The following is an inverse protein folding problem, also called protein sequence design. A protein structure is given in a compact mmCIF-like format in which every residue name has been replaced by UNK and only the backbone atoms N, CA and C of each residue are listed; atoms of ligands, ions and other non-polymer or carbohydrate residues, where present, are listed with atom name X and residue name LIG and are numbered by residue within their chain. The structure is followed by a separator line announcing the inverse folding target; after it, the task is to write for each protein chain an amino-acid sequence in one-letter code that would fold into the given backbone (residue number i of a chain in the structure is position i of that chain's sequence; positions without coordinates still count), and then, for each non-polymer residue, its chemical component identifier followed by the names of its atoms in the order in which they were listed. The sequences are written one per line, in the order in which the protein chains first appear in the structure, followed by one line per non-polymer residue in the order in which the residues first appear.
data_IF_941774419639
#
_entry.id   IF_941774419639
#
_cell.length_a   1.000
_cell.length_b   1.000
_cell.length_c   1.000
_cell.angle_alpha   90.00
_cell.angle_beta   90.00
_cell.angle_gamma   90.00
#
_symmetry.space_group_name_H-M   'P 1'
#
loop_
_entity.id
_entity.type
_entity.pdbx_description
1 polymer ?
#
# COMPACT_ATOMS: atom_id res chain seq x y z
N UNK A 1 -5.38 -26.05 -0.92
CA UNK A 1 -6.55 -26.36 -0.89
C UNK A 1 -7.13 -25.49 -0.23
N UNK A 2 -8.42 -24.85 -0.44
CA UNK A 2 -8.96 -23.99 0.52
C UNK A 2 -8.86 -23.30 2.01
N UNK A 3 -8.09 -23.17 2.59
CA UNK A 3 -8.21 -22.48 3.51
C UNK A 3 -8.60 -21.43 4.60
N UNK A 4 -8.12 -21.25 5.55
CA UNK A 4 -9.19 -19.92 6.23
C UNK A 4 -8.33 -18.59 5.77
N UNK A 5 -7.55 -18.40 4.76
CA UNK A 5 -6.86 -17.42 4.34
C UNK A 5 -7.59 -16.78 2.74
N UNK A 6 -8.14 -18.35 1.94
CA UNK A 6 -9.26 -17.96 1.05
C UNK A 6 -10.21 -17.73 1.22
N UNK A 7 -10.91 -18.39 2.32
CA UNK A 7 -12.54 -18.09 2.59
C UNK A 7 -12.16 -16.68 3.41
N UNK A 8 -11.25 -16.00 3.91
CA UNK A 8 -11.65 -14.33 4.23
C UNK A 8 -11.12 -13.29 3.11
N UNK A 9 -10.03 -13.89 2.03
CA UNK A 9 -9.52 -13.40 0.94
C UNK A 9 -11.09 -13.17 -0.03
N UNK A 10 -11.53 -14.00 0.09
CA UNK A 10 -12.89 -14.10 -0.77
C UNK A 10 -14.13 -12.99 -0.37
N UNK A 11 -14.06 -13.43 1.36
CA UNK A 11 -14.77 -12.20 1.74
C UNK A 11 -14.32 -11.25 1.64
N UNK A 12 -13.22 -10.54 1.75
CA UNK A 12 -12.16 -9.57 1.76
C UNK A 12 -13.20 -8.81 0.03
N UNK A 13 -12.72 -9.75 -0.85
CA UNK A 13 -13.30 -9.38 -2.24
C UNK A 13 -14.68 -8.51 -2.63
N UNK A 14 -15.38 -9.53 -1.95
CA UNK A 14 -16.79 -9.20 -1.96
C UNK A 14 -17.24 -7.77 -1.46
N UNK A 15 -16.46 -7.90 -0.23
CA UNK A 15 -16.42 -6.59 1.12
C UNK A 15 -16.69 -4.66 -0.21
N UNK A 16 -15.23 -5.94 -0.59
CA UNK A 16 -14.25 -4.24 -1.66
C UNK A 16 -15.59 -4.14 -2.84
N UNK A 17 -15.64 -4.80 -3.42
CA UNK A 17 -16.65 -4.93 -4.56
C UNK A 17 -17.93 -4.27 -4.40
N UNK A 18 -17.81 -4.30 -2.95
CA UNK A 18 -19.26 -3.93 -3.05
C UNK A 18 -19.74 -2.10 -2.21
N UNK A 19 -18.15 -1.90 -1.67
CA UNK A 19 -17.96 -0.90 -1.06
C UNK A 19 -16.57 -0.50 -0.57
N UNK A 20 -16.32 0.61 -1.82
CA UNK A 20 -14.51 1.02 -1.83
C UNK A 20 -14.62 2.31 -1.93
N UNK A 21 -13.09 2.56 -1.15
CA UNK A 21 -13.30 4.63 -1.26
C UNK A 21 -12.58 4.82 -2.59
N UNK A 22 -13.10 5.86 -2.87
CA UNK A 22 -13.22 6.36 -4.66
C UNK A 22 -11.66 6.60 -5.02
N UNK A 23 -11.47 6.23 -5.74
CA UNK A 23 -9.88 6.43 -6.72
C UNK A 23 -8.60 5.11 -6.16
N UNK A 24 -8.93 4.11 -5.37
CA UNK A 24 -8.42 3.19 -4.99
C UNK A 24 -9.08 1.52 -5.97
N UNK A 25 -7.38 0.68 -6.13
CA UNK A 25 -8.12 0.08 -6.55
C UNK A 25 -7.22 -1.57 -5.47
N UNK A 26 -8.08 -2.61 -6.05
CA UNK A 26 -7.86 -3.59 -5.45
C UNK A 26 -8.52 -4.89 -6.10
N UNK A 27 -7.65 -5.69 -6.20
CA UNK A 27 -8.13 -6.97 -7.11
C UNK A 27 -6.97 -7.71 -6.97
N UNK A 28 -7.72 -9.04 -7.02
CA UNK A 28 -6.68 -10.51 -6.98
C UNK A 28 -6.09 -10.06 -8.45
N UNK A 29 -4.88 -10.75 -8.45
CA UNK A 29 -4.29 -11.13 -10.21
C UNK A 29 -4.71 -12.29 -10.44
N UNK A 30 -4.23 -12.90 -11.94
CA UNK A 30 -4.48 -13.85 -12.17
C UNK A 30 -3.47 -14.58 -12.35
N UNK A 31 -3.90 -15.99 -12.38
CA UNK A 31 -3.12 -16.92 -13.16
C UNK A 31 -2.90 -17.33 -14.30
N UNK A 32 -1.95 -17.61 -15.01
CA UNK A 32 -1.64 -18.04 -16.44
C UNK A 32 -2.93 -18.93 -16.88
N UNK A 33 -3.82 -19.43 -16.00
CA UNK A 33 -5.19 -20.51 -16.65
C UNK A 33 -6.56 -19.29 -17.01
N UNK A 34 -5.94 -18.21 -16.39
CA UNK A 34 -7.16 -17.04 -15.93
C UNK A 34 -7.91 -17.26 -14.57
N UNK A 35 -7.61 -18.18 -14.25
CA UNK A 35 -8.05 -18.40 -12.52
C UNK A 35 -7.38 -17.19 -11.43
N UNK A 36 -8.18 -16.77 -10.60
CA UNK A 36 -7.55 -15.88 -9.46
C UNK A 36 -6.62 -16.21 -7.95
N UNK A 37 -5.67 -15.80 -8.32
CA UNK A 37 -4.33 -15.69 -7.48
C UNK A 37 -5.28 -14.82 -5.72
N UNK A 38 -5.82 -15.49 -5.17
CA UNK A 38 -6.31 -14.87 -3.78
C UNK A 38 -5.03 -14.50 -2.79
N UNK A 39 -4.09 -14.87 -3.21
CA UNK A 39 -2.96 -14.66 -2.08
C UNK A 39 -1.74 -13.66 -2.81
N UNK A 40 -2.19 -13.04 -3.69
CA UNK A 40 -1.70 -11.74 -4.76
C UNK A 40 -2.31 -11.04 -5.20
N UNK A 41 -2.28 -9.59 -4.88
CA UNK A 41 -3.27 -8.53 -5.23
C UNK A 41 -2.36 -7.43 -6.13
N UNK A 42 -3.34 -6.86 -6.59
CA UNK A 42 -2.57 -5.61 -7.42
C UNK A 42 -3.91 -4.70 -6.98
N UNK A 43 -2.81 -3.60 -6.64
CA UNK A 43 -3.93 -2.65 -5.74
C UNK A 43 -2.88 -1.34 -6.06
N UNK A 44 -4.15 0.03 -6.32
CA UNK A 44 -3.55 1.43 -6.74
C UNK A 44 -3.98 2.37 -4.91
N UNK A 45 -3.44 3.21 -4.89
CA UNK A 45 -3.13 4.10 -3.67
C UNK A 45 -3.16 4.99 -4.91
N UNK A 46 -4.88 5.91 -4.95
CA UNK A 46 -4.42 7.68 -4.99
C UNK A 46 -3.86 8.35 -4.02
N UNK A 47 -2.98 9.56 -4.32
CA UNK A 47 -2.68 10.77 -3.53
C UNK A 47 -3.65 11.13 -2.94
N UNK A 48 -3.19 11.61 -2.23
CA UNK A 48 -4.66 12.46 -1.23
C UNK A 48 -4.68 13.75 -1.82
N UNK A 49 -6.27 14.25 -1.55
CA UNK A 49 -6.66 15.64 -2.48
C UNK A 49 -5.50 16.27 -1.75
N UNK A 50 -5.73 17.69 -2.15
CA UNK A 50 -4.91 18.91 -1.77
C UNK A 50 -3.17 18.35 -0.63
N UNK A 51 -2.58 17.23 -1.53
CA UNK A 51 -1.35 17.41 -0.69
C UNK A 51 -0.34 16.86 -2.05
N UNK A 52 0.60 16.70 -1.65
CA UNK A 52 2.43 17.02 -2.95
C UNK A 52 1.53 15.91 -3.78
N UNK A 53 0.89 14.66 -2.80
CA UNK A 53 0.72 13.40 -3.67
C UNK A 53 -0.48 13.32 -4.71
N UNK A 54 -1.70 14.51 -4.46
CA UNK A 54 -2.57 14.46 -5.06
C UNK A 54 -2.16 14.17 -6.83
N UNK A 55 -3.20 13.48 -7.48
CA UNK A 55 -3.24 13.40 -8.85
C UNK A 55 -2.29 12.44 -9.50
N UNK A 56 -1.71 11.65 -8.39
CA UNK A 56 -1.04 10.13 -8.94
C UNK A 56 -1.70 8.91 -8.37
N UNK A 57 -1.32 7.97 -8.95
CA UNK A 57 -1.61 6.49 -8.57
C UNK A 57 -1.22 5.26 -8.35
N UNK A 58 -0.23 5.29 -7.06
CA UNK A 58 0.47 4.35 -7.21
C UNK A 58 0.16 2.96 -6.80
N UNK A 59 0.93 2.39 -8.03
CA UNK A 59 0.67 0.57 -7.89
C UNK A 59 1.61 -0.08 -6.80
N UNK A 60 0.59 -0.93 -5.71
CA UNK A 60 1.12 -1.44 -4.64
C UNK A 60 0.73 -3.15 -5.16
N UNK A 61 1.30 -3.87 -4.23
CA UNK A 61 1.10 -5.47 -4.65
C UNK A 61 0.87 -5.64 -2.89
N UNK A 62 0.31 -7.04 -2.62
CA UNK A 62 -0.20 -7.12 -1.57
C UNK A 62 -0.49 -8.73 -1.35
N UNK A 63 0.34 -9.51 -0.87
CA UNK A 63 1.11 -10.77 -0.36
C UNK A 63 0.88 -11.31 0.54
N UNK A 64 -0.04 -12.22 0.88
CA UNK A 64 -0.75 -12.94 1.41
C UNK A 64 -0.12 -14.69 2.39
N UNK A 65 -0.13 -14.86 3.25
CA UNK A 65 0.27 -16.08 3.21
C UNK A 65 -0.49 -16.76 4.51
N UNK A 66 -0.79 -18.38 3.89
CA UNK A 66 -1.59 -19.33 3.95
C UNK A 66 -2.48 -19.32 5.58
N UNK A 67 -1.75 -18.32 6.29
CA UNK A 67 -2.17 -18.21 7.37
C UNK A 67 -2.82 -16.96 7.97
N UNK A 68 -2.92 -15.83 6.48
CA UNK A 68 -3.57 -14.63 6.92
C UNK A 68 -5.02 -15.23 7.22
N UNK A 69 -5.56 -14.42 8.05
CA UNK A 69 -5.90 -13.39 8.49
C UNK A 69 -4.40 -13.04 10.21
N UNK A 70 -4.14 -14.59 10.42
CA UNK A 70 -3.13 -14.34 11.35
C UNK A 70 -2.00 -13.84 11.71
N UNK A 71 -1.30 -13.54 10.20
CA UNK A 71 -0.37 -12.68 10.31
C UNK A 71 -1.12 -11.63 9.07
N UNK A 72 -0.33 -10.47 9.16
CA UNK A 72 -0.14 -9.15 8.07
C UNK A 72 0.15 -9.61 6.45
N UNK A 73 -0.57 -9.10 5.79
CA UNK A 73 0.03 -9.00 3.93
C UNK A 73 1.22 -8.28 4.35
N UNK A 74 2.28 -8.82 3.97
CA UNK A 74 3.28 -7.80 2.64
C UNK A 74 3.13 -7.10 1.72
N UNK A 75 3.30 -5.48 2.32
CA UNK A 75 2.67 -4.49 1.05
C UNK A 75 3.90 -3.58 0.48
N UNK A 76 3.94 -3.29 -0.85
CA UNK A 76 4.95 -3.02 -2.10
C UNK A 76 4.80 -2.88 -2.63
N UNK A 77 5.13 -1.16 -2.80
CA UNK A 77 5.19 -0.63 -4.36
C UNK A 77 5.74 -0.97 -5.57
N UNK A 78 5.26 -1.31 -6.27
CA UNK A 78 5.88 -1.21 -7.62
C UNK A 78 5.43 -0.34 -9.07
N UNK A 79 6.68 0.44 -8.98
CA UNK A 79 8.10 0.60 -8.49
C UNK A 79 8.15 0.95 -7.35
N UNK A 80 9.44 0.66 -6.82
CA UNK A 80 9.49 1.47 -5.23
C UNK A 80 9.28 3.01 -4.83
N UNK A 81 8.90 3.61 -4.36
CA UNK A 81 8.56 5.35 -3.83
C UNK A 81 9.41 6.00 -3.21
N UNK A 82 9.77 7.28 -3.53
CA UNK A 82 10.41 7.74 -2.78
C UNK A 82 9.61 8.32 -1.20
N UNK A 83 10.19 7.33 -0.40
CA UNK A 83 9.86 8.26 0.65
C UNK A 83 9.78 7.18 2.21
N UNK A 84 9.98 8.19 3.58
CA UNK A 84 11.37 7.62 4.53
C UNK A 84 10.27 6.76 5.11
N UNK A 85 9.94 6.11 4.71
CA UNK A 85 8.87 4.85 5.81
C UNK A 85 9.03 3.21 4.03
N UNK A 86 9.30 3.71 3.42
CA UNK A 86 9.06 2.60 2.05
C UNK A 86 10.96 2.48 1.92
N UNK A 87 10.77 0.45 2.07
CA UNK A 87 12.51 0.16 1.94
C UNK A 87 12.59 0.89 0.11
N UNK A 88 13.74 0.60 0.01
CA UNK A 88 14.33 0.37 -1.02
C UNK A 88 14.02 -0.75 -2.32
N UNK A 89 13.47 -1.63 -1.48
CA UNK A 89 12.80 -2.86 -2.28
C UNK A 89 11.00 -2.19 -2.27
N UNK A 90 10.61 -1.38 -2.08
CA UNK A 90 9.09 -0.97 -1.61
C UNK A 90 8.57 -1.37 -0.83
N UNK A 91 8.96 -2.35 -0.04
CA UNK A 91 8.41 -2.71 1.51
C UNK A 91 7.77 -1.52 2.06
N UNK A 92 6.71 -1.26 2.40
CA UNK A 92 5.58 -0.50 3.35
C UNK A 92 6.31 -0.62 4.91
N UNK A 93 6.91 -0.14 5.79
CA UNK A 93 7.08 0.10 6.87
C UNK A 93 5.99 0.74 7.74
N UNK A 94 5.08 0.28 8.12
CA UNK A 94 3.90 0.83 9.32
C UNK A 94 3.57 -0.32 9.80
N UNK A 95 3.57 0.24 11.27
CA UNK A 95 3.17 -0.83 11.95
C UNK A 95 1.85 -1.50 12.32
N UNK A 96 1.14 -0.99 11.68
CA UNK A 96 -0.53 -1.30 10.84
C UNK A 96 0.16 -3.08 10.35
N UNK A 97 0.84 -3.39 9.73
CA UNK A 97 1.25 -4.79 8.86
C UNK A 97 2.46 -5.12 9.98
N UNK A 98 2.43 -5.04 11.19
CA UNK A 98 3.61 -5.38 11.85
C UNK A 98 2.59 -6.71 12.97
N UNK A 99 3.04 -7.77 13.22
CA UNK A 99 1.90 -8.72 14.03
C UNK A 99 2.36 -8.60 15.53
N UNK A 100 3.68 -8.15 15.47
CA UNK A 100 4.61 -7.76 16.71
C UNK A 100 3.90 -6.15 17.70
N UNK A 101 2.91 -5.55 16.39
CA UNK A 101 2.59 -4.26 16.57
C UNK A 101 1.11 -4.22 16.73
N UNK A 102 0.48 -3.30 15.60
CA UNK A 102 -0.36 -3.18 15.33
C UNK A 102 -1.76 -3.89 14.65
N UNK A 103 -0.69 -5.06 13.80
CA UNK A 103 -1.76 -5.82 13.22
C UNK A 103 -2.83 -6.81 14.01
N UNK A 104 -4.23 -6.77 13.63
CA UNK A 104 -4.93 -7.88 14.02
C UNK A 104 -5.82 -8.33 12.62
N UNK A 105 -6.43 -9.16 12.89
CA UNK A 105 -7.02 -10.09 12.04
C UNK A 105 -8.14 -9.62 11.44
N UNK A 106 -8.89 -8.59 12.33
CA UNK A 106 -10.01 -7.95 12.13
C UNK A 106 -9.79 -6.69 10.80
N UNK A 107 -8.52 -6.55 10.77
CA UNK A 107 -8.27 -5.61 10.10
C UNK A 107 -8.46 -5.93 8.59
N UNK A 108 -9.28 -4.94 7.83
CA UNK A 108 -9.67 -5.23 6.47
C UNK A 108 -8.59 -4.95 5.22
N UNK A 109 -9.03 -5.30 4.26
CA UNK A 109 -8.27 -4.59 2.99
C UNK A 109 -8.40 -3.15 2.65
N UNK A 110 -9.67 -2.51 2.95
CA UNK A 110 -9.53 -1.10 3.13
C UNK A 110 -8.87 -0.21 4.08
N UNK A 111 -9.02 -0.87 5.22
CA UNK A 111 -8.51 -0.07 6.54
C UNK A 111 -7.17 -0.13 5.85
N UNK A 112 -5.90 -1.06 5.38
CA UNK A 112 -4.80 -1.09 4.98
C UNK A 112 -4.42 -0.15 4.06
N UNK A 113 -5.61 -0.38 3.32
CA UNK A 113 -5.07 0.89 2.34
C UNK A 113 -4.89 2.20 2.44
N UNK A 114 -5.90 2.30 3.21
CA UNK A 114 -5.94 4.29 3.92
C UNK A 114 -5.21 4.51 4.88
N UNK A 115 -4.54 3.11 5.37
CA UNK A 115 -3.42 3.37 6.06
C UNK A 115 -2.00 3.95 5.71
N UNK A 116 -1.86 2.83 4.43
CA UNK A 116 -0.71 3.54 3.69
C UNK A 116 -1.03 4.70 3.27
N UNK A 117 -2.20 5.01 2.42
CA UNK A 117 -2.07 6.84 1.98
C UNK A 117 -2.19 7.99 2.93
N UNK A 118 -2.82 7.54 4.24
CA UNK A 118 -2.33 8.02 5.02
C UNK A 118 -0.87 8.34 5.39
N UNK A 119 -0.01 7.46 5.56
CA UNK A 119 1.37 7.23 5.92
C UNK A 119 2.13 7.97 4.67
N UNK A 120 2.18 7.96 3.48
CA UNK A 120 2.66 8.66 2.28
C UNK A 120 2.48 10.06 2.50
N UNK A 121 1.50 10.92 2.96
CA UNK A 121 1.11 12.07 3.42
C UNK A 121 2.09 12.52 4.70
N UNK A 122 1.71 11.43 6.08
CA UNK A 122 2.60 11.78 7.08
C UNK A 122 3.32 10.61 7.32
N UNK A 123 4.93 10.42 7.00
CA UNK A 123 5.66 10.10 7.48
C UNK A 123 6.17 9.90 8.67
N UNK A 124 6.16 8.59 9.63
CA UNK A 124 6.67 8.61 10.60
C UNK A 124 7.98 8.48 10.88
N UNK A 125 8.97 9.49 11.76
CA UNK A 125 10.32 9.97 11.22
C UNK A 125 10.73 8.80 12.33
N UNK A 126 10.17 7.70 13.19
CA UNK A 126 10.67 7.24 14.09
C UNK A 126 11.13 5.84 13.53
N UNK A 127 10.84 5.64 12.43
CA UNK A 127 10.82 4.01 11.92
C UNK A 127 11.42 4.50 10.02
N UNK A 128 13.11 5.29 10.28
CA UNK A 128 13.21 5.23 8.79
C UNK A 128 14.06 3.90 8.08
N UNK A 129 13.19 3.45 6.84
CA UNK A 129 13.15 2.70 5.95
C UNK A 129 14.16 2.83 4.65
N UNK A 130 14.64 4.19 4.37
CA UNK A 130 15.16 4.77 3.23
C UNK A 130 16.05 6.02 3.63
N UNK A 131 17.12 5.98 3.25
CA UNK A 131 18.36 6.64 3.55
C UNK A 131 17.87 8.07 3.36
N UNK A 132 17.77 8.36 2.25
CA UNK A 132 18.25 9.65 1.31
C UNK A 132 16.30 10.28 1.32
N UNK A 133 15.10 9.83 1.46
CA UNK A 133 13.80 10.57 1.66
C UNK A 133 13.77 10.88 3.29
N UNK A 134 14.33 9.80 4.13
CA UNK A 134 14.43 10.48 5.38
C UNK A 134 15.35 11.60 5.75
N UNK A 135 16.67 11.32 5.16
CA UNK A 135 17.16 13.08 5.03
C UNK A 135 16.96 14.10 5.34
N UNK A 136 16.30 13.87 3.63
CA UNK A 136 15.72 14.81 2.55
C UNK A 136 14.41 15.49 3.41
N UNK A 137 13.54 14.56 3.94
CA UNK A 137 12.15 15.05 4.92
C UNK A 137 12.64 15.73 6.07
N UNK A 138 13.96 14.93 7.08
CA UNK A 138 14.10 15.60 8.42
C UNK A 138 14.83 17.12 8.04
N UNK A 139 15.57 17.62 6.89
CA UNK A 139 16.67 18.81 6.66
C UNK A 139 15.99 19.53 5.37
N UNK A 140 15.11 19.14 4.66
CA UNK A 140 14.55 20.31 3.70
C UNK A 140 13.17 19.74 3.31
N UNK A 141 12.59 20.16 3.86
CA UNK A 141 10.79 19.78 3.62
C UNK A 141 10.85 20.70 1.87
N UNK A 142 11.37 21.77 1.90
CA UNK A 142 10.75 22.41 0.31
C UNK A 142 11.09 21.23 -0.74
N UNK A 143 12.74 20.92 -0.54
CA UNK A 143 13.30 20.05 -1.54
C UNK A 143 12.41 18.30 -1.48
N UNK A 144 11.99 18.19 0.12
CA UNK A 144 11.22 16.63 0.00
C UNK A 144 9.42 17.20 -0.89
N UNK A 145 8.71 17.72 -0.51
CA UNK A 145 7.87 18.59 -0.97
C UNK A 145 7.98 18.33 -2.65
N UNK A 146 8.73 19.20 -3.21
CA UNK A 146 8.85 18.99 -4.57
C UNK A 146 9.52 17.45 -5.06
N UNK A 147 10.45 16.77 -4.20
CA UNK A 147 10.16 15.62 -5.32
C UNK A 147 9.00 14.77 -5.28
N UNK A 148 8.22 14.54 -3.80
CA UNK A 148 6.91 14.18 -3.85
C UNK A 148 6.26 14.60 -5.19
N UNK A 149 6.07 15.91 -5.41
CA UNK A 149 5.05 16.49 -6.26
C UNK A 149 6.01 15.76 -7.41
N UNK A 150 7.04 15.87 -8.26
CA UNK A 150 8.02 14.98 -9.29
C UNK A 150 7.02 13.54 -9.73
N UNK A 151 7.47 12.65 -8.38
CA UNK A 151 6.93 11.40 -8.33
C UNK A 151 5.48 11.07 -8.10
N UNK A 152 4.74 12.14 -7.81
CA UNK A 152 3.06 12.30 -7.93
C UNK A 152 2.96 12.69 -9.68
N UNK A 153 3.64 13.44 -10.25
CA UNK A 153 3.58 13.50 -11.47
C UNK A 153 4.07 12.66 -12.99
N UNK A 154 5.11 11.63 -11.87
CA UNK A 154 5.23 10.45 -12.94
C UNK A 154 4.20 9.60 -12.97
N UNK A 155 3.45 9.20 -11.89
CA UNK A 155 2.70 8.00 -11.65
C UNK A 155 1.03 8.89 -11.92
N UNK A 156 0.66 9.44 -12.82
CA UNK A 156 -0.46 9.80 -12.94
C UNK A 156 -1.86 8.91 -12.81
N UNK A 157 -3.02 8.92 -12.53
CA UNK A 157 -3.91 8.31 -12.94
C UNK A 157 -4.24 7.89 -13.93
N UNK A 158 -4.22 9.06 -15.01
CA UNK A 158 -4.60 8.42 -16.23
C UNK A 158 -3.52 7.77 -17.11
N UNK A 159 -2.64 7.40 -16.42
CA UNK A 159 -1.62 6.46 -17.37
C UNK A 159 -1.56 5.52 -16.76
N UNK A 160 -2.90 4.81 -16.30
CA UNK A 160 -3.35 3.77 -15.94
C UNK A 160 -3.90 2.62 -17.39
#
# INVERSE_FOLDING_TARGET
MAGISAARLTEERKAWRRDHPFGFIARPSKNADGTLNLLNWECGIPGKTGTSWDGGLFKLRMIFKDDYPSTPPKCKFEPPLFHPNIYPSGTVCLSLLDEEKDWRPAITIKQILLGIQELLNEPNPKDPAQAEAYAIYMQDKVEYEKRIREQAARFRATDI
#
